data_IF_773931329276
#
_entry.id   IF_773931329276
#
_cell.length_a   1.000
_cell.length_b   1.000
_cell.length_c   1.000
_cell.angle_alpha   90.00
_cell.angle_beta   90.00
_cell.angle_gamma   90.00
#
_symmetry.space_group_name_H-M   'P 1'
#
loop_
_entity.id
_entity.type
_entity.pdbx_description
1 polymer ?
#
# COMPACT_ATOMS: atom_id res chain seq x y z
N UNK A 1 35.34 64.82 31.61
CA UNK A 1 35.83 64.15 30.62
C UNK A 1 35.61 62.57 30.22
N UNK A 2 35.35 61.70 31.57
CA UNK A 2 35.10 59.93 31.26
C UNK A 2 33.75 60.11 31.02
N UNK A 3 32.45 61.38 31.46
CA UNK A 3 31.12 60.84 31.04
C UNK A 3 31.29 60.82 29.15
N UNK A 4 32.05 61.62 28.47
CA UNK A 4 31.99 62.64 27.45
C UNK A 4 32.66 61.43 26.64
N UNK A 5 33.72 60.69 26.45
CA UNK A 5 34.15 59.73 26.47
C UNK A 5 33.14 58.37 26.41
N UNK A 6 32.28 57.91 26.99
CA UNK A 6 31.40 56.92 27.37
C UNK A 6 30.65 57.02 25.71
N UNK A 7 29.71 58.63 25.77
CA UNK A 7 28.50 58.64 24.71
C UNK A 7 29.33 58.60 23.50
N UNK A 8 30.52 59.05 23.27
CA UNK A 8 31.43 58.84 22.16
C UNK A 8 31.56 57.16 21.97
N UNK A 9 31.65 56.15 22.76
CA UNK A 9 31.62 55.15 22.40
C UNK A 9 30.36 54.60 22.08
N UNK A 10 29.52 54.92 22.67
CA UNK A 10 27.86 54.92 22.59
C UNK A 10 27.59 54.94 21.09
N UNK A 11 27.22 56.16 20.85
CA UNK A 11 27.64 56.58 19.34
C UNK A 11 28.03 56.11 18.55
N UNK A 12 28.82 55.79 18.19
CA UNK A 12 30.04 54.98 17.46
C UNK A 12 29.25 53.53 17.31
N UNK A 13 28.78 53.02 18.67
CA UNK A 13 28.09 51.97 18.33
C UNK A 13 26.74 51.65 17.11
N UNK A 14 26.01 52.79 18.12
CA UNK A 14 24.96 52.88 17.23
C UNK A 14 25.12 53.39 16.18
N UNK A 15 26.24 54.06 15.39
CA UNK A 15 26.51 54.11 14.42
C UNK A 15 26.92 53.07 13.18
N UNK A 16 27.73 52.39 14.11
CA UNK A 16 28.17 51.12 13.21
C UNK A 16 26.97 49.81 13.25
N UNK A 17 26.29 50.00 13.88
CA UNK A 17 24.85 48.53 13.76
C UNK A 17 24.10 49.21 12.83
N UNK A 18 23.89 50.63 13.00
CA UNK A 18 22.96 51.51 11.83
C UNK A 18 23.51 51.18 10.17
N UNK A 19 24.49 50.98 9.81
CA UNK A 19 25.16 50.93 8.65
C UNK A 19 25.35 49.22 8.85
N UNK A 20 25.78 48.44 9.61
CA UNK A 20 25.64 47.06 9.59
C UNK A 20 24.13 46.47 9.38
N UNK A 21 23.15 47.61 9.85
CA UNK A 21 21.61 46.35 9.86
C UNK A 21 20.82 47.48 8.15
N UNK A 22 21.66 48.26 7.51
CA UNK A 22 21.43 48.92 6.62
C UNK A 22 21.87 47.91 5.37
N UNK A 23 23.19 47.63 5.55
CA UNK A 23 23.73 46.37 4.55
C UNK A 23 23.22 45.26 4.50
N UNK A 24 22.83 44.94 6.21
CA UNK A 24 21.93 43.24 5.77
C UNK A 24 20.42 43.67 5.16
N UNK A 25 19.35 45.14 5.41
CA UNK A 25 18.42 45.33 4.79
C UNK A 25 18.94 45.11 3.14
N UNK A 26 19.79 45.46 2.37
CA UNK A 26 20.21 45.70 1.34
C UNK A 26 20.14 44.00 0.33
N UNK A 27 21.09 43.56 1.33
CA UNK A 27 21.00 41.96 1.39
C UNK A 27 19.72 41.63 1.12
N UNK A 28 18.98 41.47 2.21
CA UNK A 28 17.77 40.84 1.72
C UNK A 28 16.99 40.96 0.45
N UNK A 29 17.00 42.44 0.39
CA UNK A 29 16.28 43.00 -0.77
C UNK A 29 16.70 42.65 -1.94
N UNK A 30 18.25 42.84 -2.11
CA UNK A 30 18.67 41.99 -3.46
C UNK A 30 18.29 40.24 -3.80
N UNK A 31 18.24 39.60 -2.72
CA UNK A 31 18.22 38.44 -2.40
C UNK A 31 16.62 38.15 -2.93
N UNK A 32 15.94 39.05 -2.53
CA UNK A 32 14.40 38.59 -2.84
C UNK A 32 14.24 38.77 -3.90
N UNK A 33 14.99 40.55 -4.84
CA UNK A 33 14.66 40.54 -6.05
C UNK A 33 15.34 39.11 -7.21
N UNK A 34 16.71 38.62 -6.36
CA UNK A 34 17.19 37.37 -6.97
C UNK A 34 16.32 36.32 -7.05
N UNK A 35 15.74 35.92 -5.95
CA UNK A 35 14.91 35.26 -6.28
C UNK A 35 13.19 35.34 -6.81
N UNK A 36 12.54 36.48 -7.32
CA UNK A 36 11.53 37.23 -8.02
C UNK A 36 12.23 36.78 -9.29
N UNK A 37 13.30 37.00 -9.74
CA UNK A 37 13.88 36.65 -11.29
C UNK A 37 14.15 35.39 -11.97
N UNK A 38 14.71 34.64 -10.76
CA UNK A 38 14.69 33.03 -10.99
C UNK A 38 13.23 32.22 -11.09
N UNK A 39 11.92 32.47 -10.43
CA UNK A 39 11.15 32.61 -10.46
C UNK A 39 10.55 32.65 -12.03
N UNK A 40 10.62 34.29 -12.20
CA UNK A 40 10.22 34.77 -13.89
C UNK A 40 10.77 33.69 -14.81
N UNK A 41 11.78 33.56 -14.54
CA UNK A 41 12.86 32.87 -15.66
C UNK A 41 11.99 31.50 -16.12
N UNK A 42 11.50 30.62 -15.02
CA UNK A 42 11.54 29.26 -14.98
C UNK A 42 10.09 29.34 -15.11
N UNK A 43 9.32 29.63 -14.95
CA UNK A 43 8.06 29.90 -15.82
C UNK A 43 8.05 30.47 -16.94
N UNK A 44 8.46 31.54 -17.74
CA UNK A 44 9.31 31.62 -19.02
C UNK A 44 9.01 30.48 -19.26
N UNK A 45 10.28 29.69 -19.15
CA UNK A 45 11.37 28.38 -19.67
C UNK A 45 9.82 27.18 -19.68
N UNK A 46 9.23 27.50 -18.76
CA UNK A 46 8.16 26.33 -18.57
C UNK A 46 6.92 26.25 -19.21
N UNK A 47 6.81 27.37 -19.81
CA UNK A 47 5.39 28.28 -20.55
C UNK A 47 5.86 28.17 -22.21
N UNK A 48 7.37 28.16 -22.34
CA UNK A 48 7.88 28.20 -23.90
C UNK A 48 8.25 26.58 -24.19
N UNK A 49 8.62 25.96 -23.37
CA UNK A 49 8.70 24.77 -23.58
C UNK A 49 8.04 23.25 -23.58
N UNK A 50 6.40 24.09 -23.54
CA UNK A 50 5.57 23.16 -23.80
C UNK A 50 5.27 22.15 -25.39
N UNK A 51 5.82 21.24 -25.79
CA UNK A 51 4.98 21.10 -27.35
C UNK A 51 3.78 20.58 -27.11
N UNK A 52 3.20 20.67 -27.83
CA UNK A 52 1.72 20.83 -28.38
C UNK A 52 1.52 19.15 -27.80
N UNK A 53 2.57 18.23 -27.67
CA UNK A 53 2.73 17.00 -27.67
C UNK A 53 1.22 16.76 -26.73
N UNK A 54 0.42 16.55 -26.76
CA UNK A 54 -0.82 16.20 -25.86
C UNK A 54 -0.45 14.60 -25.05
N UNK A 55 0.57 14.37 -24.68
CA UNK A 55 0.96 12.92 -24.33
C UNK A 55 0.98 13.10 -22.72
N UNK A 56 2.36 13.57 -22.15
CA UNK A 56 2.41 13.27 -20.70
C UNK A 56 1.90 13.96 -19.96
N UNK A 57 1.01 13.30 -19.23
CA UNK A 57 -0.03 13.09 -18.08
C UNK A 57 0.46 14.11 -17.01
N UNK A 58 -0.07 15.06 -16.28
CA UNK A 58 0.22 15.93 -15.07
C UNK A 58 0.73 14.93 -14.35
N UNK A 59 1.62 15.19 -13.33
CA UNK A 59 1.99 14.31 -12.39
C UNK A 59 0.91 14.16 -11.04
N UNK A 60 0.76 15.51 -10.93
CA UNK A 60 -0.71 15.67 -9.99
C UNK A 60 -1.84 14.79 -10.34
N UNK A 61 -2.42 14.60 -11.71
CA UNK A 61 -3.55 13.66 -11.90
C UNK A 61 -2.92 12.23 -12.12
N UNK A 62 -1.38 12.31 -12.49
CA UNK A 62 -0.95 10.26 -11.98
C UNK A 62 -0.91 10.18 -10.57
N UNK A 63 -1.03 10.99 -10.04
CA UNK A 63 -0.68 10.39 -8.32
C UNK A 63 -2.36 10.44 -8.07
N UNK A 64 -3.04 11.27 -8.57
CA UNK A 64 -4.38 10.85 -8.36
C UNK A 64 -5.11 9.41 -9.00
N UNK A 65 -4.77 9.00 -9.76
CA UNK A 65 -5.18 7.57 -10.81
C UNK A 65 -4.15 6.79 -10.21
N UNK A 66 -3.31 6.51 -10.02
CA UNK A 66 -2.50 5.92 -8.81
C UNK A 66 -3.25 5.41 -7.78
N UNK A 67 -3.86 6.08 -6.74
CA UNK A 67 -4.45 5.95 -5.36
C UNK A 67 -5.65 5.61 -5.64
N UNK A 68 -6.34 5.91 -6.95
CA UNK A 68 -7.34 5.53 -7.00
C UNK A 68 -7.37 3.68 -7.64
N UNK A 69 -6.17 3.32 -8.32
CA UNK A 69 -5.97 1.65 -8.68
C UNK A 69 -5.99 1.34 -7.13
N UNK A 70 -4.60 1.70 -6.23
CA UNK A 70 -4.27 1.44 -4.94
C UNK A 70 -5.41 0.66 -4.43
N UNK A 71 -6.67 1.58 -3.99
CA UNK A 71 -7.90 1.46 -3.51
C UNK A 71 -9.01 0.36 -3.97
N UNK A 72 -8.61 0.35 -5.43
CA UNK A 72 -9.76 -0.63 -6.11
C UNK A 72 -8.78 -2.20 -5.90
N UNK A 73 -7.56 -1.99 -6.15
CA UNK A 73 -6.90 -2.93 -5.85
C UNK A 73 -6.97 -4.01 -4.60
N UNK A 74 -7.02 -2.96 -3.28
CA UNK A 74 -7.23 -3.23 -1.63
C UNK A 74 -8.58 -3.71 -1.43
N UNK A 75 -9.56 -2.99 -2.04
CA UNK A 75 -11.23 -3.27 -2.29
C UNK A 75 -11.01 -4.63 -2.58
N UNK A 76 -10.86 -5.00 -3.91
CA UNK A 76 -10.45 -6.52 -4.87
C UNK A 76 -10.47 -7.50 -3.84
N UNK A 77 -8.82 -7.43 -3.36
CA UNK A 77 -8.40 -8.14 -2.49
C UNK A 77 -9.03 -8.56 -1.07
N UNK A 78 -9.33 -7.76 -0.01
CA UNK A 78 -10.45 -7.62 0.76
C UNK A 78 -11.63 -8.77 0.54
N UNK A 79 -12.39 -8.47 -1.11
CA UNK A 79 -13.39 -9.15 -1.36
C UNK A 79 -13.19 -10.58 -1.64
N UNK A 80 -11.83 -10.90 -2.62
CA UNK A 80 -11.51 -12.03 -2.71
C UNK A 80 -11.19 -12.93 -1.60
N UNK A 81 -10.46 -12.40 -0.66
CA UNK A 81 -9.58 -13.35 0.18
C UNK A 81 -11.10 -14.21 1.19
N UNK A 82 -11.74 -13.39 1.82
CA UNK A 82 -12.79 -14.19 2.33
C UNK A 82 -13.45 -15.64 1.05
N UNK A 83 -13.60 -15.08 0.13
CA UNK A 83 -14.56 -16.01 -1.17
C UNK A 83 -13.56 -17.52 -1.18
N UNK A 84 -12.24 -17.37 -0.96
CA UNK A 84 -11.29 -18.13 -1.24
C UNK A 84 -11.02 -18.80 -0.13
N UNK A 85 -11.38 -18.59 0.50
CA UNK A 85 -11.59 -19.61 1.77
C UNK A 85 -12.88 -20.29 2.35
N UNK A 86 -13.98 -19.58 1.84
CA UNK A 86 -15.35 -20.49 1.78
C UNK A 86 -15.25 -21.27 0.91
N UNK A 87 -14.80 -20.78 -0.52
CA UNK A 87 -14.69 -22.06 -1.51
C UNK A 87 -13.85 -23.56 -0.57
N UNK A 88 -13.15 -23.41 -0.50
CA UNK A 88 -12.32 -24.21 0.13
C UNK A 88 -12.47 -24.89 1.11
N UNK A 89 -13.39 -24.12 2.13
CA UNK A 89 -14.38 -24.73 3.21
C UNK A 89 -15.25 -25.70 2.41
N UNK A 90 -15.76 -25.42 1.74
CA UNK A 90 -17.23 -25.55 1.08
C UNK A 90 -16.55 -27.03 0.40
N UNK A 91 -15.52 -27.08 -0.38
CA UNK A 91 -15.30 -28.29 -1.17
C UNK A 91 -14.58 -29.14 -0.43
N UNK A 92 -14.03 -29.11 0.96
CA UNK A 92 -13.81 -29.72 1.63
C UNK A 92 -15.11 -30.44 2.91
N UNK A 93 -15.68 -29.64 2.81
CA UNK A 93 -17.28 -30.09 3.59
C UNK A 93 -18.19 -30.78 2.90
N UNK A 94 -18.14 -30.66 1.12
CA UNK A 94 -18.81 -31.87 0.14
C UNK A 94 -18.26 -32.87 0.34
N UNK A 95 -16.86 -32.97 0.26
CA UNK A 95 -15.42 -34.33 0.07
C UNK A 95 -16.10 -34.80 1.23
N UNK A 96 -16.02 -34.35 2.44
CA UNK A 96 -16.45 -35.14 3.78
C UNK A 96 -17.50 -36.04 4.02
N UNK A 97 -18.83 -35.06 3.42
CA UNK A 97 -20.06 -35.73 3.33
C UNK A 97 -20.33 -36.63 2.81
N UNK A 98 -19.42 -36.80 1.01
CA UNK A 98 -19.42 -37.66 -0.15
C UNK A 98 -19.25 -38.89 0.71
N UNK A 99 -17.62 -39.00 1.74
CA UNK A 99 -16.85 -40.26 1.45
C UNK A 99 -18.10 -40.58 2.75
N UNK A 100 -18.52 -39.63 3.78
CA UNK A 100 -18.86 -40.29 4.85
C UNK A 100 -20.41 -41.25 4.42
N UNK A 101 -21.60 -40.85 3.32
CA UNK A 101 -22.28 -41.21 3.10
C UNK A 101 -21.76 -42.58 1.97
N UNK A 102 -20.48 -42.58 1.18
CA UNK A 102 -20.45 -43.88 0.58
C UNK A 102 -20.08 -45.13 1.46
N UNK A 103 -19.58 -44.52 2.69
CA UNK A 103 -19.55 -45.88 3.67
C UNK A 103 -20.41 -45.87 4.14
N UNK A 104 -21.36 -45.04 4.25
CA UNK A 104 -22.66 -45.56 5.11
C UNK A 104 -23.20 -46.53 3.75
N UNK A 105 -23.63 -46.46 2.75
CA UNK A 105 -23.59 -47.49 1.56
C UNK A 105 -23.30 -48.45 1.49
N UNK A 106 -22.09 -48.39 1.59
CA UNK A 106 -21.32 -49.60 1.46
C UNK A 106 -21.88 -50.82 2.75
N UNK A 107 -21.94 -50.07 4.29
CA UNK A 107 -22.65 -50.92 5.35
C UNK A 107 -23.71 -51.32 5.51
N UNK A 108 -24.93 -50.57 4.96
CA UNK A 108 -25.47 -51.01 4.55
C UNK A 108 -25.74 -52.05 3.35
N UNK A 109 -24.85 -52.34 2.25
CA UNK A 109 -24.84 -53.40 1.55
C UNK A 109 -24.37 -54.62 1.65
N UNK A 110 -23.14 -54.40 2.92
CA UNK A 110 -23.18 -55.81 3.62
C UNK A 110 -24.09 -56.00 4.55
N UNK A 111 -25.49 -55.54 5.07
CA UNK A 111 -26.65 -56.03 5.35
C UNK A 111 -27.45 -56.43 4.54
N UNK A 112 -27.73 -56.04 3.00
CA UNK A 112 -28.76 -56.43 2.53
C UNK A 112 -27.83 -57.35 1.05
N UNK A 113 -28.57 -58.32 0.65
CA UNK A 113 -27.88 -59.13 -0.67
C UNK A 113 -27.90 -58.08 -2.22
N UNK A 114 -28.29 -56.78 -2.07
CA UNK A 114 -28.11 -56.01 -3.33
C UNK A 114 -26.72 -55.63 -3.46
N UNK A 115 -26.35 -56.15 -4.70
CA UNK A 115 -25.02 -55.93 -5.73
C UNK A 115 -25.18 -54.64 -6.18
N UNK A 116 -24.60 -53.52 -6.04
CA UNK A 116 -24.69 -52.10 -6.82
C UNK A 116 -23.19 -52.24 -7.63
N UNK A 117 -23.71 -51.50 -9.01
CA UNK A 117 -22.35 -51.53 -10.01
C UNK A 117 -21.48 -50.64 -9.54
N UNK A 118 -20.07 -50.52 -9.67
CA UNK A 118 -18.70 -50.41 -9.35
C UNK A 118 -19.25 -48.47 -9.62
N UNK A 119 -19.00 -48.02 -8.64
CA UNK A 119 -18.47 -46.16 -9.04
C UNK A 119 -17.81 -45.94 -10.72
N UNK A 120 -18.86 -44.95 -11.02
CA UNK A 120 -18.69 -44.96 -12.99
C UNK A 120 -17.11 -44.02 -12.50
N UNK A 121 -16.54 -44.36 -13.99
CA UNK A 121 -15.41 -43.56 -14.24
C UNK A 121 -15.40 -41.82 -14.14
N UNK A 122 -16.35 -41.69 -14.35
CA UNK A 122 -17.08 -39.83 -13.93
C UNK A 122 -16.93 -39.54 -12.49
N UNK A 123 -17.77 -40.37 -11.77
CA UNK A 123 -17.73 -40.04 -10.30
C UNK A 123 -16.22 -40.82 -9.23
N UNK A 124 -15.35 -41.51 -10.18
CA UNK A 124 -13.92 -41.38 -9.44
C UNK A 124 -13.40 -39.84 -10.33
N UNK A 125 -13.39 -39.71 -11.40
CA UNK A 125 -12.35 -38.21 -11.47
C UNK A 125 -12.98 -37.18 -11.02
N UNK A 126 -14.29 -36.89 -10.85
CA UNK A 126 -14.54 -36.17 -9.18
C UNK A 126 -13.99 -36.11 -8.20
N UNK A 127 -14.38 -37.15 -7.66
CA UNK A 127 -13.78 -37.57 -6.47
C UNK A 127 -12.06 -37.31 -6.15
N UNK A 128 -10.98 -37.82 -7.31
CA UNK A 128 -9.86 -37.40 -7.09
C UNK A 128 -9.58 -35.80 -7.67
N UNK A 129 -10.01 -35.26 -8.11
CA UNK A 129 -10.16 -33.90 -8.25
C UNK A 129 -10.33 -33.11 -7.31
N UNK A 130 -11.49 -33.91 -6.34
CA UNK A 130 -11.89 -32.80 -5.01
C UNK A 130 -11.08 -32.84 -3.88
N UNK A 131 -10.10 -34.56 -4.41
CA UNK A 131 -9.26 -34.48 -3.35
C UNK A 131 -7.55 -34.03 -3.44
N UNK A 132 -7.47 -34.02 -4.66
CA UNK A 132 -6.15 -33.48 -5.09
C UNK A 132 -5.88 -31.89 -4.67
N UNK A 133 -7.00 -31.30 -4.42
CA UNK A 133 -7.20 -29.53 -4.20
C UNK A 133 -6.89 -29.69 -2.61
N UNK A 134 -7.10 -30.52 -1.75
CA UNK A 134 -7.16 -30.41 -0.76
C UNK A 134 -5.50 -31.25 -0.06
N UNK A 135 -4.47 -30.50 0.02
CA UNK A 135 -2.98 -30.52 0.97
C UNK A 135 -3.10 -31.11 1.64
N UNK A 136 -3.88 -31.15 2.42
CA UNK A 136 -4.01 -31.44 4.18
C UNK A 136 -5.35 -32.03 4.76
N UNK A 137 -5.27 -32.92 4.16
CA UNK A 137 -6.65 -34.04 4.71
C UNK A 137 -5.99 -35.50 4.52
N UNK A 138 -4.25 -35.58 4.83
CA UNK A 138 -3.41 -36.33 4.40
C UNK A 138 -2.37 -36.31 5.73
N UNK A 139 -2.56 -35.79 6.47
CA UNK A 139 -1.71 -36.13 7.99
C UNK A 139 -2.57 -35.39 9.62
N UNK A 140 -3.05 -36.63 9.82
CA UNK A 140 -3.08 -36.18 11.34
C UNK A 140 -1.79 -36.83 11.51
N UNK A 141 -0.75 -35.87 12.86
CA UNK A 141 0.41 -36.12 12.98
C UNK A 141 1.26 -34.54 12.59
N UNK A 142 1.64 -33.85 13.45
CA UNK A 142 2.28 -33.10 13.96
C UNK A 142 3.59 -32.38 12.59
N UNK A 143 3.36 -31.53 12.26
CA UNK A 143 4.76 -30.62 12.30
C UNK A 143 4.25 -28.91 11.78
N UNK A 144 4.31 -28.06 12.49
CA UNK A 144 4.18 -26.64 12.20
C UNK A 144 5.62 -26.19 11.07
N UNK A 145 5.16 -25.77 9.83
CA UNK A 145 5.70 -25.38 9.36
C UNK A 145 4.73 -24.46 8.36
N UNK A 146 5.39 -23.12 8.32
CA UNK A 146 4.97 -21.71 8.01
C UNK A 146 4.97 -21.59 6.41
N UNK A 147 4.13 -21.28 5.91
CA UNK A 147 3.82 -20.75 4.44
C UNK A 147 3.65 -19.02 4.39
N UNK A 148 4.98 -18.55 5.07
CA UNK A 148 4.96 -17.20 4.86
C UNK A 148 4.52 -16.16 3.17
N UNK A 149 3.34 -15.79 3.68
CA UNK A 149 3.01 -14.71 2.26
C UNK A 149 3.11 -13.56 3.15
N UNK A 150 3.09 -13.73 4.36
CA UNK A 150 3.09 -12.16 5.28
C UNK A 150 4.34 -11.11 5.31
N UNK A 151 4.90 -10.67 4.48
CA UNK A 151 6.08 -9.59 4.62
C UNK A 151 5.75 -8.60 3.04
N UNK A 152 4.91 -7.85 3.30
CA UNK A 152 4.58 -6.94 2.54
C UNK A 152 3.30 -5.92 3.28
N UNK A 153 3.23 -5.86 4.40
CA UNK A 153 2.38 -4.92 5.39
C UNK A 153 2.98 -4.59 6.27
N UNK A 154 4.48 -5.27 7.09
CA UNK A 154 4.70 -4.25 8.11
C UNK A 154 5.81 -2.59 7.79
N UNK A 155 5.75 -2.31 6.46
CA UNK A 155 6.32 -0.83 6.70
C UNK A 155 5.81 0.50 6.21
N UNK A 156 4.40 0.19 6.54
CA UNK A 156 3.35 1.44 6.56
C UNK A 156 2.64 1.70 7.60
N UNK A 157 2.66 1.29 8.76
CA UNK A 157 2.45 1.65 10.23
C UNK A 157 3.00 2.65 10.95
N UNK A 158 4.17 3.22 10.30
CA UNK A 158 4.74 4.29 10.98
C UNK A 158 4.68 5.62 10.11
N UNK A 159 3.90 6.09 9.46
CA UNK A 159 3.56 7.39 8.32
C UNK A 159 2.58 8.05 8.90
N UNK A 160 1.45 7.18 9.64
CA UNK A 160 0.12 7.95 9.85
C UNK A 160 0.42 8.50 11.18
N UNK A 161 1.50 9.33 11.52
CA UNK A 161 1.21 10.00 12.92
C UNK A 161 2.44 11.22 11.95
N UNK A 162 2.48 12.39 11.27
CA UNK A 162 2.21 13.66 11.09
C UNK A 162 1.88 14.61 9.62
N UNK A 163 0.91 14.98 9.67
CA UNK A 163 0.78 15.81 8.91
C UNK A 163 -0.75 16.05 9.01
N UNK A 164 -1.41 16.87 10.73
CA UNK A 164 -1.86 18.04 10.49
C UNK A 164 -1.19 18.85 10.73
N UNK A 165 -1.42 19.62 9.00
CA UNK A 165 -1.49 21.24 9.21
C UNK A 165 -2.25 21.64 9.34
N UNK A 166 -2.38 22.89 10.79
CA UNK A 166 -3.14 23.86 10.75
C UNK A 166 -2.82 24.74 10.37
N UNK A 167 -4.23 25.60 9.99
CA UNK A 167 -4.05 26.93 9.25
C UNK A 167 -3.68 27.10 7.95
#
# INVERSE_FOLDING_TARGET
MQSETLSQKQMKKLFNMEAGVNKLELMLQKADSDLGYIQYRLECEIKTNHPDSAVEKNPVTLLKELSAIKSRYQTLYAHFKPIASEQKETKSRIYTTLNKTMAMIQELQKHTDVELSSLTEEEKTVTEQLKSHMPHLRRSGIAKGNCNYEEINSREKQEDVSLTVHE
#
